data_IF_408602746400
#
_entry.id   IF_408602746400
#
_cell.length_a   1.000
_cell.length_b   1.000
_cell.length_c   1.000
_cell.angle_alpha   90.00
_cell.angle_beta   90.00
_cell.angle_gamma   90.00
#
_symmetry.space_group_name_H-M   'P 1'
#
loop_
_entity.id
_entity.type
_entity.pdbx_description
1 polymer ?
#
# COMPACT_ATOMS: atom_id res chain seq x y z
N UNK A 1 8.91 19.60 -26.93
CA UNK A 1 8.66 17.99 -25.90
C UNK A 1 7.82 18.40 -25.14
N UNK A 2 6.14 17.64 -25.27
CA UNK A 2 5.56 17.73 -24.74
C UNK A 2 5.28 16.43 -23.21
N UNK A 3 5.36 16.82 -22.04
CA UNK A 3 5.54 15.97 -21.26
C UNK A 3 4.62 15.27 -20.99
N UNK A 4 4.49 14.29 -21.37
CA UNK A 4 3.75 13.15 -21.32
C UNK A 4 3.62 12.72 -19.92
N UNK A 5 2.09 13.11 -19.25
CA UNK A 5 1.56 12.79 -18.31
C UNK A 5 1.07 11.72 -18.01
N UNK A 6 2.21 10.89 -17.40
CA UNK A 6 2.08 9.47 -17.16
C UNK A 6 0.85 9.29 -16.47
N UNK A 7 -0.04 8.40 -16.63
CA UNK A 7 -1.71 8.03 -16.02
C UNK A 7 -0.97 7.26 -15.04
N UNK A 8 -0.12 6.55 -15.02
CA UNK A 8 0.76 4.95 -14.08
C UNK A 8 0.04 5.24 -12.70
N UNK A 9 -0.52 4.88 -11.77
CA UNK A 9 -0.45 4.64 -10.45
C UNK A 9 0.92 4.64 -9.80
N UNK A 10 0.85 5.30 -8.37
CA UNK A 10 2.23 5.19 -7.78
C UNK A 10 2.94 3.67 -7.59
N UNK A 11 1.50 2.64 -7.37
CA UNK A 11 2.39 1.39 -7.63
C UNK A 11 2.94 0.63 -9.29
N UNK A 12 2.57 1.15 -10.06
CA UNK A 12 2.82 0.72 -11.34
C UNK A 12 4.15 1.43 -11.08
N UNK A 13 4.57 2.80 -11.12
CA UNK A 13 5.60 3.32 -11.47
C UNK A 13 6.45 2.82 -10.23
N UNK A 14 6.34 2.45 -8.88
CA UNK A 14 7.26 2.06 -8.13
C UNK A 14 7.52 0.65 -8.47
N UNK A 15 6.84 -0.43 -9.11
CA UNK A 15 6.97 -1.48 -9.59
C UNK A 15 8.00 -1.35 -10.87
N UNK A 16 8.13 -0.24 -11.20
CA UNK A 16 9.27 -0.13 -11.85
C UNK A 16 10.82 -0.28 -11.45
N UNK A 17 10.88 -0.15 -10.33
CA UNK A 17 12.32 -0.28 -9.14
C UNK A 17 13.02 -1.73 -10.03
N UNK A 18 12.00 -2.72 -9.91
CA UNK A 18 12.01 -4.17 -10.32
C UNK A 18 12.54 -4.35 -11.70
N UNK A 19 11.84 -3.50 -12.59
CA UNK A 19 12.47 -3.90 -14.14
C UNK A 19 13.38 -4.65 -14.34
N UNK A 20 13.58 -5.75 -15.52
CA UNK A 20 12.28 -5.68 -16.07
C UNK A 20 11.12 -7.03 -15.47
N UNK A 21 11.39 -7.48 -14.11
CA UNK A 21 10.89 -8.23 -13.31
C UNK A 21 9.44 -7.61 -13.28
N UNK A 22 8.03 -8.02 -13.49
CA UNK A 22 6.54 -8.14 -13.23
C UNK A 22 5.91 -8.52 -11.96
N UNK A 23 4.62 -8.15 -11.70
CA UNK A 23 4.12 -9.23 -10.90
C UNK A 23 3.90 -10.16 -11.72
N UNK A 24 4.07 -11.50 -11.19
CA UNK A 24 3.86 -12.41 -11.47
C UNK A 24 5.21 -13.37 -12.01
N UNK A 25 6.74 -12.47 -12.18
CA UNK A 25 7.35 -13.19 -12.22
C UNK A 25 8.71 -13.59 -11.50
N UNK A 26 9.39 -14.23 -11.67
CA UNK A 26 10.58 -14.74 -10.70
C UNK A 26 11.34 -14.33 -10.26
N UNK A 27 11.85 -13.55 -9.47
CA UNK A 27 12.49 -12.02 -9.09
C UNK A 27 13.85 -13.24 -8.67
N UNK A 28 14.10 -13.94 -8.01
CA UNK A 28 15.13 -14.61 -7.29
C UNK A 28 14.94 -16.04 -7.89
N UNK A 29 15.63 -17.16 -7.73
CA UNK A 29 15.50 -18.43 -7.56
C UNK A 29 14.53 -19.47 -6.80
N UNK A 30 13.47 -19.53 -7.63
CA UNK A 30 12.28 -19.75 -6.39
C UNK A 30 11.48 -19.00 -5.44
N UNK A 31 11.79 -17.99 -6.44
CA UNK A 31 10.80 -16.55 -5.62
C UNK A 31 10.12 -16.01 -6.37
N UNK A 32 8.21 -15.94 -6.56
CA UNK A 32 7.58 -15.25 -7.88
C UNK A 32 7.41 -14.03 -7.01
N UNK A 33 7.29 -12.92 -7.15
CA UNK A 33 6.60 -11.81 -6.86
C UNK A 33 5.03 -12.12 -7.37
N UNK A 34 4.01 -11.90 -6.07
CA UNK A 34 2.80 -12.72 -6.38
C UNK A 34 1.96 -11.78 -6.12
N UNK A 35 2.29 -10.50 -5.45
CA UNK A 35 1.03 -9.30 -4.23
C UNK A 35 2.53 -7.79 -4.50
N UNK A 36 1.69 -6.88 -4.57
CA UNK A 36 2.51 -5.64 -4.42
C UNK A 36 1.48 -4.36 -3.93
N UNK A 37 1.45 -3.59 -2.88
CA UNK A 37 0.80 -2.85 -2.91
C UNK A 37 1.75 -1.33 -2.32
N UNK A 38 1.22 -0.16 -2.17
CA UNK A 38 1.66 1.23 -1.66
C UNK A 38 0.28 1.57 -0.71
N UNK A 39 -0.46 1.06 -0.18
CA UNK A 39 -1.37 1.80 0.95
C UNK A 39 -0.50 1.79 2.22
N UNK A 40 0.66 1.79 2.29
CA UNK A 40 1.20 1.64 3.33
C UNK A 40 3.18 1.81 3.24
N UNK A 41 3.59 1.98 2.67
CA UNK A 41 4.67 2.07 2.22
C UNK A 41 4.78 0.92 0.75
N UNK A 42 5.78 1.16 0.06
CA UNK A 42 5.91 -0.02 -1.36
C UNK A 42 5.97 -1.33 -0.64
N UNK A 43 4.81 -1.98 -0.38
CA UNK A 43 5.31 -3.59 0.20
C UNK A 43 5.11 -4.45 -0.88
N UNK A 44 5.96 -5.02 -1.22
CA UNK A 44 6.27 -6.68 -2.04
C UNK A 44 6.16 -8.17 -1.41
N UNK A 45 4.90 -8.73 -2.07
CA UNK A 45 4.96 -10.42 -1.55
C UNK A 45 5.48 -11.22 -2.92
N UNK A 46 6.88 -11.96 -1.98
CA UNK A 46 7.11 -12.87 -3.09
C UNK A 46 6.59 -14.67 -2.19
N UNK A 47 6.42 -15.58 -3.06
CA UNK A 47 5.91 -16.46 -2.64
C UNK A 47 6.77 -17.63 -3.31
N UNK A 48 7.10 -18.71 -2.45
CA UNK A 48 8.18 -19.60 -3.08
C UNK A 48 7.42 -21.05 -3.97
N UNK A 49 7.56 -21.04 -4.55
CA UNK A 49 7.22 -22.09 -6.22
C UNK A 49 7.03 -23.33 -5.55
N UNK A 50 7.86 -23.71 -4.64
CA UNK A 50 8.02 -25.03 -4.24
C UNK A 50 7.67 -25.63 -2.86
N UNK A 51 8.10 -24.41 -2.27
CA UNK A 51 7.65 -24.96 -0.36
C UNK A 51 6.51 -23.69 0.03
N UNK A 52 5.73 -23.13 -0.59
CA UNK A 52 4.81 -22.67 -0.25
C UNK A 52 5.03 -21.79 0.98
N UNK A 53 6.47 -21.40 1.35
CA UNK A 53 7.00 -20.06 1.71
C UNK A 53 6.63 -18.66 1.21
N UNK A 54 6.34 -17.63 2.20
CA UNK A 54 6.34 -16.66 1.75
C UNK A 54 6.96 -15.37 2.17
N UNK A 55 7.79 -14.58 1.72
CA UNK A 55 8.25 -13.15 2.42
C UNK A 55 7.61 -12.02 1.51
N UNK A 56 7.39 -11.34 2.61
CA UNK A 56 6.95 -9.68 2.66
C UNK A 56 8.43 -9.00 2.94
N UNK A 57 8.83 -8.42 1.40
CA UNK A 57 9.65 -6.85 1.54
C UNK A 57 9.22 -5.36 1.37
N UNK A 58 9.81 -5.23 2.62
CA UNK A 58 9.17 -3.74 2.48
C UNK A 58 10.27 -2.61 1.92
N UNK A 59 9.72 -1.71 1.19
CA UNK A 59 10.62 -0.89 0.31
C UNK A 59 10.42 0.57 0.72
N UNK A 60 11.14 1.10 0.93
CA UNK A 60 11.19 2.84 1.76
C UNK A 60 11.94 3.48 1.38
N UNK A 61 12.26 4.91 1.98
CA UNK A 61 13.49 5.63 1.04
C UNK A 61 13.97 5.27 2.18
N UNK A 62 15.52 5.17 1.38
CA UNK A 62 16.66 4.96 2.70
C UNK A 62 16.93 5.87 3.87
N UNK A 63 17.01 5.66 4.47
CA UNK A 63 17.54 6.92 6.17
C UNK A 63 18.50 5.79 6.57
N UNK A 64 19.80 6.67 6.84
CA UNK A 64 20.73 5.91 7.78
C UNK A 64 20.68 5.62 8.97
N UNK A 65 19.52 6.31 9.58
CA UNK A 65 19.29 5.74 11.30
C UNK A 65 18.50 5.02 11.39
N UNK A 66 17.65 4.11 10.26
CA UNK A 66 16.72 2.63 10.02
C UNK A 66 16.94 1.50 10.12
N UNK A 67 17.10 0.29 10.34
CA UNK A 67 17.69 -1.08 10.56
C UNK A 67 17.02 -1.16 9.01
N UNK A 68 17.91 -1.73 7.95
CA UNK A 68 17.45 -2.44 6.68
C UNK A 68 18.35 -3.71 6.91
N UNK A 69 17.64 -4.60 5.67
CA UNK A 69 18.25 -5.50 5.38
C UNK A 69 19.03 -5.53 4.08
N UNK A 70 19.46 -4.71 2.84
CA UNK A 70 19.69 -4.21 1.53
C UNK A 70 19.38 -2.69 1.52
N UNK A 71 20.34 -2.26 0.83
CA UNK A 71 19.48 -0.64 0.28
C UNK A 71 20.51 -0.63 -1.31
N UNK A 72 19.76 0.10 -1.90
CA UNK A 72 20.11 1.15 -3.07
C UNK A 72 20.33 2.55 -2.69
N UNK A 73 20.46 3.66 -3.81
CA UNK A 73 20.98 4.90 -3.12
C UNK A 73 19.97 5.40 -2.86
N UNK A 74 19.21 5.33 -3.02
CA UNK A 74 17.29 6.06 -2.74
C UNK A 74 16.15 4.89 -2.11
N UNK A 75 16.83 3.60 -2.17
CA UNK A 75 15.90 3.05 -0.95
C UNK A 75 16.40 1.94 -0.33
N UNK A 76 15.94 1.86 0.88
CA UNK A 76 16.10 0.63 1.75
C UNK A 76 15.02 -0.34 1.67
N UNK A 77 15.51 -1.68 1.90
CA UNK A 77 14.65 -3.03 2.32
C UNK A 77 15.02 -3.85 3.14
N UNK A 78 13.18 -3.62 3.58
CA UNK A 78 13.35 -5.00 4.92
C UNK A 78 12.41 -5.68 4.47
N UNK A 79 12.85 -7.58 5.20
CA UNK A 79 12.00 -8.65 4.95
C UNK A 79 11.56 -9.13 6.07
N UNK A 80 10.01 -9.55 6.08
CA UNK A 80 9.82 -11.13 7.27
C UNK A 80 9.46 -12.19 6.41
N UNK A 81 9.74 -12.95 6.80
CA UNK A 81 9.55 -14.34 5.95
C UNK A 81 8.22 -15.07 6.88
N UNK A 82 7.57 -15.80 6.61
CA UNK A 82 6.61 -16.55 6.72
C UNK A 82 6.60 -18.09 6.72
N UNK A 83 6.38 -18.80 7.12
CA UNK A 83 6.31 -20.31 7.03
C UNK A 83 7.56 -20.83 7.40
N UNK A 84 8.11 -21.98 6.24
CA UNK A 84 9.23 -22.30 6.69
C UNK A 84 10.62 -21.97 5.57
N UNK A 85 10.45 -20.88 5.30
CA UNK A 85 11.33 -20.51 4.38
C UNK A 85 12.57 -19.72 5.28
N UNK A 86 14.02 -20.20 4.90
CA UNK A 86 14.89 -19.57 5.73
C UNK A 86 15.22 -18.03 5.27
N UNK A 87 15.65 -17.68 6.74
CA UNK A 87 15.93 -16.10 6.93
C UNK A 87 17.10 -15.72 5.53
N UNK A 88 18.21 -16.34 5.42
CA UNK A 88 19.04 -16.31 4.37
C UNK A 88 18.09 -16.01 3.20
N UNK A 89 17.84 -16.68 2.69
CA UNK A 89 16.72 -16.58 1.57
C UNK A 89 16.05 -15.16 1.30
N UNK A 90 15.70 -14.91 2.36
CA UNK A 90 14.78 -13.26 2.78
C UNK A 90 15.85 -12.31 2.62
N UNK A 91 17.03 -12.29 3.13
CA UNK A 91 18.06 -11.53 3.12
C UNK A 91 18.54 -11.90 1.47
N UNK A 92 18.89 -12.25 1.13
CA UNK A 92 19.59 -12.22 -0.15
C UNK A 92 18.56 -12.21 -1.29
N UNK A 93 17.16 -12.37 -1.15
CA UNK A 93 16.34 -11.98 -2.13
C UNK A 93 15.94 -9.77 -2.03
N UNK A 94 16.44 -9.14 -0.67
CA UNK A 94 16.55 -7.79 -0.21
C UNK A 94 17.71 -7.29 -1.35
N UNK A 95 19.11 -8.16 -1.05
CA UNK A 95 20.03 -8.16 -1.91
C UNK A 95 19.70 -7.64 -3.47
N UNK A 96 19.24 -8.85 -4.22
CA UNK A 96 18.87 -8.63 -5.21
C UNK A 96 17.62 -7.64 -5.71
N UNK A 97 16.90 -7.19 -4.87
CA UNK A 97 16.07 -6.30 -4.99
C UNK A 97 16.16 -4.78 -4.85
N UNK A 98 17.70 -4.51 -4.38
CA UNK A 98 18.21 -3.14 -3.90
C UNK A 98 19.42 -3.83 -5.37
N UNK A 99 19.80 -4.30 -6.24
CA UNK A 99 21.05 -4.02 -6.86
C UNK A 99 19.65 -3.94 -8.21
N UNK A 100 18.82 -4.40 -7.94
CA UNK A 100 17.72 -4.09 -9.68
C UNK A 100 17.52 -2.46 -8.85
N UNK A 101 17.27 -2.14 -7.97
CA UNK A 101 16.78 -0.76 -7.47
C UNK A 101 17.56 -0.37 -8.09
N UNK A 102 18.59 0.15 -7.95
CA UNK A 102 20.11 0.60 -7.87
C UNK A 102 20.17 1.24 -9.95
N UNK A 103 19.57 0.04 -10.56
CA UNK A 103 19.83 0.45 -12.24
C UNK A 103 18.36 1.45 -12.52
N UNK A 104 17.05 1.57 -12.05
CA UNK A 104 16.09 1.95 -12.18
C UNK A 104 15.59 2.98 -11.22
N UNK A 105 16.21 3.60 -10.51
CA UNK A 105 15.83 4.19 -9.29
C UNK A 105 15.51 5.73 -9.39
N UNK A 106 16.58 6.02 -10.44
CA UNK A 106 16.84 7.81 -11.20
C UNK A 106 15.25 8.47 -11.69
N UNK A 107 15.14 6.81 -12.82
CA UNK A 107 13.96 6.60 -13.67
C UNK A 107 12.52 6.67 -13.05
N UNK A 108 12.49 5.92 -12.37
CA UNK A 108 11.41 6.15 -10.85
C UNK A 108 11.37 7.16 -9.95
N UNK A 109 11.99 7.50 -9.56
CA UNK A 109 12.06 9.20 -8.81
C UNK A 109 11.73 10.25 -9.65
N UNK A 110 11.89 10.07 -10.88
CA UNK A 110 11.54 11.46 -11.82
C UNK A 110 10.41 10.90 -11.76
N UNK A 111 9.94 9.67 -12.48
CA UNK A 111 8.49 9.46 -12.89
C UNK A 111 7.08 9.97 -11.58
N UNK A 112 8.08 9.14 -10.28
CA UNK A 112 7.41 9.71 -9.07
C UNK A 112 6.91 11.01 -8.91
N UNK A 113 7.75 11.83 -9.01
CA UNK A 113 7.64 13.06 -9.11
C UNK A 113 6.61 13.68 -9.99
N UNK A 114 6.68 13.62 -10.73
CA UNK A 114 5.34 13.49 -11.82
C UNK A 114 3.95 13.32 -11.55
N UNK A 115 3.56 12.23 -10.75
CA UNK A 115 2.88 11.21 -10.35
C UNK A 115 1.53 11.98 -9.29
N UNK A 116 2.57 12.73 -8.55
CA UNK A 116 1.55 13.63 -7.33
C UNK A 116 2.01 15.35 -7.18
N UNK A 117 2.55 15.82 -8.27
CA UNK A 117 2.82 17.24 -8.25
C UNK A 117 1.46 17.74 -7.50
N UNK A 118 2.01 17.96 -6.25
CA UNK A 118 0.81 18.93 -5.55
C UNK A 118 1.96 20.12 -5.16
N UNK A 119 0.71 21.06 -5.25
CA UNK A 119 1.45 22.32 -5.04
C UNK A 119 1.71 22.43 -3.72
N UNK A 120 2.91 23.58 -3.15
CA UNK A 120 3.03 23.70 -1.40
C UNK A 120 1.71 24.42 -0.20
N UNK A 121 0.21 24.16 -1.44
CA UNK A 121 -0.53 24.87 -0.60
C UNK A 121 -1.56 23.74 -0.97
N UNK A 122 -1.37 22.39 -0.74
CA UNK A 122 -2.41 21.10 -0.89
C UNK A 122 -3.33 21.66 0.61
N UNK A 123 -4.66 21.67 0.01
CA UNK A 123 -5.86 21.67 1.52
C UNK A 123 -5.47 20.33 2.17
N UNK A 124 -5.70 20.37 3.39
CA UNK A 124 -5.44 19.15 4.12
C UNK A 124 -6.45 18.01 4.12
N UNK A 125 -7.00 18.30 3.70
CA UNK A 125 -8.48 17.30 2.53
C UNK A 125 -8.72 17.31 1.45
N UNK A 126 -8.14 15.98 0.77
CA UNK A 126 -7.62 15.79 -0.55
C UNK A 126 -8.42 14.98 -1.31
N UNK A 127 -9.41 15.48 -2.11
CA UNK A 127 -9.75 14.38 -2.64
C UNK A 127 -9.31 13.71 -3.56
N UNK A 128 -9.30 12.40 -3.39
CA UNK A 128 -8.51 11.42 -4.45
C UNK A 128 -9.19 10.35 -5.07
N UNK A 129 -9.11 10.05 -6.29
CA UNK A 129 -9.43 8.77 -6.97
C UNK A 129 -8.49 7.84 -6.96
N UNK A 130 -8.85 6.29 -6.85
CA UNK A 130 -7.93 5.35 -6.70
C UNK A 130 -8.55 4.63 -7.71
N UNK A 131 -7.13 3.39 -8.33
CA UNK A 131 -7.70 2.31 -9.38
C UNK A 131 -7.92 0.89 -8.05
N UNK A 132 -7.18 0.94 -7.29
CA UNK A 132 -7.49 -0.29 -6.32
C UNK A 132 -8.23 0.28 -4.99
N UNK A 133 -8.72 -0.51 -3.97
CA UNK A 133 -9.39 -0.14 -2.57
C UNK A 133 -8.75 -1.63 -1.61
N UNK A 134 -9.19 -2.74 -2.09
CA UNK A 134 -9.05 -3.46 -1.11
C UNK A 134 -7.76 -4.63 -1.33
N UNK A 135 -7.03 -4.51 -0.41
CA UNK A 135 -5.78 -4.89 -0.19
C UNK A 135 -5.64 -6.19 0.69
N UNK A 136 -4.81 -7.62 -0.13
CA UNK A 136 -4.94 -8.74 1.21
C UNK A 136 -3.49 -8.18 1.91
N UNK A 137 -3.85 -8.69 3.35
CA UNK A 137 -2.79 -8.57 4.10
C UNK A 137 -2.89 -9.71 5.05
N UNK A 138 -2.51 -9.75 5.99
CA UNK A 138 -1.64 -10.92 6.74
C UNK A 138 -1.35 -11.99 6.11
N UNK A 139 -1.05 -13.32 6.44
CA UNK A 139 -0.05 -14.45 5.92
C UNK A 139 -0.64 -15.39 6.33
N UNK A 140 -0.41 -16.65 5.48
CA UNK A 140 -1.48 -18.09 5.67
C UNK A 140 -3.12 -17.75 5.85
N UNK A 141 -2.82 -18.68 6.94
CA UNK A 141 -4.80 -18.37 7.75
C UNK A 141 -4.91 -17.32 8.11
N UNK A 142 -4.52 -16.18 8.84
CA UNK A 142 -4.76 -15.27 9.54
C UNK A 142 -5.00 -14.32 8.26
N UNK A 143 -4.91 -14.32 7.20
CA UNK A 143 -5.29 -13.25 5.56
C UNK A 143 -6.42 -12.92 5.91
N UNK A 144 -6.87 -11.54 5.60
CA UNK A 144 -7.97 -10.40 5.65
C UNK A 144 -7.87 -9.31 4.00
N UNK A 145 -8.71 -8.54 4.06
CA UNK A 145 -9.05 -7.79 3.17
C UNK A 145 -8.83 -6.72 3.66
N UNK A 146 -8.02 -5.59 3.65
CA UNK A 146 -7.91 -4.41 4.12
C UNK A 146 -8.95 -3.24 3.21
N UNK A 147 -9.75 -2.26 3.82
CA UNK A 147 -9.94 -1.32 3.08
C UNK A 147 -10.05 -0.17 4.23
N UNK A 148 -9.71 1.20 3.62
CA UNK A 148 -9.76 2.38 3.59
C UNK A 148 -10.18 3.72 2.87
N UNK A 149 -11.68 4.21 2.97
CA UNK A 149 -12.11 5.00 2.18
C UNK A 149 -10.88 6.09 2.88
N UNK A 150 -9.98 6.82 3.20
CA UNK A 150 -9.31 7.12 3.68
C UNK A 150 -7.82 7.35 4.25
N UNK A 151 -6.31 8.17 3.67
CA UNK A 151 -5.55 7.78 3.90
C UNK A 151 -4.90 9.29 4.73
N UNK A 152 -4.33 9.09 5.82
CA UNK A 152 -4.27 9.64 6.94
C UNK A 152 -5.23 10.22 7.96
N UNK A 153 -4.78 10.60 8.96
CA UNK A 153 -5.86 10.75 9.69
C UNK A 153 -5.80 11.73 11.04
N UNK A 154 -6.76 12.41 11.22
CA UNK A 154 -7.17 14.35 11.35
C UNK A 154 -7.58 13.66 12.86
N UNK A 155 -7.28 12.48 13.28
CA UNK A 155 -7.55 12.38 14.57
C UNK A 155 -6.22 12.34 15.48
N UNK A 156 -5.20 12.17 14.35
CA UNK A 156 -3.56 13.06 15.04
C UNK A 156 -3.65 12.14 16.56
N UNK A 157 -3.67 10.89 16.72
CA UNK A 157 -3.25 10.41 17.63
C UNK A 157 -1.37 10.41 17.83
N UNK A 158 -0.98 10.96 19.00
CA UNK A 158 0.73 10.51 18.88
C UNK A 158 1.00 9.51 19.43
N UNK A 159 0.33 8.71 19.82
CA UNK A 159 1.41 7.20 19.01
C UNK A 159 0.95 6.31 18.19
N UNK A 160 0.45 6.75 17.04
CA UNK A 160 -0.27 6.10 15.85
C UNK A 160 0.89 5.38 15.15
N UNK A 161 1.14 4.50 15.01
CA UNK A 161 2.30 3.35 14.38
C UNK A 161 1.97 3.94 12.78
N UNK A 162 0.56 4.20 12.43
CA UNK A 162 0.64 5.09 10.92
C UNK A 162 1.25 6.10 10.42
N UNK A 163 1.74 7.27 11.63
CA UNK A 163 1.99 8.08 11.27
C UNK A 163 3.50 7.90 10.51
N UNK A 164 4.39 7.48 11.14
CA UNK A 164 5.97 7.36 10.60
C UNK A 164 6.30 6.70 9.01
N UNK A 165 4.80 6.10 8.71
CA UNK A 165 4.60 4.67 7.42
C UNK A 165 4.27 5.85 6.25
N UNK A 166 2.99 6.86 6.86
CA UNK A 166 2.46 7.55 5.88
C UNK A 166 3.56 8.99 5.56
N UNK A 167 4.01 8.89 6.46
CA UNK A 167 4.89 10.37 6.60
C UNK A 167 6.43 9.97 5.67
N UNK A 168 6.55 8.54 5.67
CA UNK A 168 7.89 8.05 4.22
C UNK A 168 7.29 8.22 3.03
N UNK A 169 6.28 7.22 2.87
CA UNK A 169 5.42 7.75 1.71
C UNK A 169 5.39 8.43 0.89
N UNK A 170 4.45 9.73 1.75
CA UNK A 170 3.85 10.92 1.33
C UNK A 170 5.89 11.43 0.59
N UNK A 171 6.35 11.74 1.44
CA UNK A 171 8.01 12.15 0.74
C UNK A 171 8.44 11.80 0.11
N UNK A 172 8.17 10.51 -0.51
CA UNK A 172 8.86 9.78 -1.34
C UNK A 172 7.91 10.22 -3.11
N UNK A 173 6.26 10.40 -2.77
CA UNK A 173 5.56 10.31 -3.62
C UNK A 173 6.05 11.78 -4.08
N UNK A 174 6.51 12.43 -3.53
CA UNK A 174 6.75 14.22 -3.65
C UNK A 174 5.47 14.99 -3.38
N UNK A 175 4.60 14.52 -2.18
CA UNK A 175 3.88 15.26 -1.12
C UNK A 175 4.21 16.44 -0.38
N UNK A 176 3.84 17.55 -0.39
CA UNK A 176 4.02 18.59 0.57
C UNK A 176 4.43 17.61 2.37
N UNK A 177 5.48 18.09 2.99
CA UNK A 177 5.27 17.70 4.37
C UNK A 177 4.17 18.46 5.22
N UNK A 178 3.39 17.79 5.68
CA UNK A 178 2.55 17.93 6.90
C UNK A 178 2.10 17.31 8.07
N UNK A 179 2.40 17.90 9.57
CA UNK A 179 2.18 17.21 10.61
C UNK A 179 0.86 16.05 10.78
N UNK A 180 1.33 15.18 11.12
CA UNK A 180 0.48 14.22 11.72
C UNK A 180 -1.05 14.45 12.02
N UNK A 181 -2.31 14.73 12.01
CA UNK A 181 -3.17 14.88 12.56
C UNK A 181 -3.68 15.78 11.60
N UNK A 182 -2.85 17.05 11.13
CA UNK A 182 -3.33 17.18 10.04
C UNK A 182 -4.36 17.60 8.46
N UNK A 183 -4.01 15.75 7.67
CA UNK A 183 -4.28 15.71 6.69
C UNK A 183 -5.40 14.73 6.43
N UNK A 184 -5.59 14.99 5.75
CA UNK A 184 -6.44 13.09 4.82
C UNK A 184 -6.46 13.44 3.70
N UNK A 185 -6.50 12.33 2.84
CA UNK A 185 -7.01 12.16 1.69
C UNK A 185 -8.41 11.65 1.40
N UNK A 186 -8.94 11.95 0.50
CA UNK A 186 -10.20 11.09 0.68
C UNK A 186 -10.86 10.18 -1.00
N UNK A 187 -10.76 9.23 -0.85
CA UNK A 187 -10.67 8.40 -1.76
C UNK A 187 -12.46 7.98 -2.32
N UNK A 188 -12.81 9.15 -2.86
CA UNK A 188 -13.96 9.37 -3.58
C UNK A 188 -14.88 8.48 -4.08
N UNK A 189 -14.06 7.70 -4.91
CA UNK A 189 -14.27 6.65 -5.84
C UNK A 189 -14.41 5.40 -5.03
N UNK A 190 -14.27 5.55 -4.01
CA UNK A 190 -13.85 3.86 -3.17
C UNK A 190 -15.35 3.55 -3.02
N UNK A 191 -16.42 3.36 -2.74
CA UNK A 191 -17.51 2.68 -2.94
C UNK A 191 -18.01 2.02 -4.60
N UNK A 192 -17.40 2.46 -5.38
CA UNK A 192 -17.37 2.29 -6.98
C UNK A 192 -16.47 1.12 -6.86
N UNK A 193 -14.81 1.16 -6.61
CA UNK A 193 -13.68 0.34 -6.53
C UNK A 193 -14.23 -0.37 -5.98
N UNK A 194 -14.79 -0.99 -4.84
CA UNK A 194 -14.85 -1.37 -3.96
C UNK A 194 -16.35 -2.56 -4.39
N UNK A 195 -17.20 -2.02 -5.04
CA UNK A 195 -18.32 -2.77 -5.77
C UNK A 195 -17.43 -3.73 -7.00
N UNK A 196 -16.62 -2.91 -8.12
CA UNK A 196 -16.21 -4.01 -8.72
C UNK A 196 -14.99 -4.66 -8.35
N UNK A 197 -14.38 -4.87 -6.95
CA UNK A 197 -13.36 -5.26 -6.89
C UNK A 197 -13.67 -6.56 -6.25
N UNK A 198 -15.20 -6.82 -5.37
CA UNK A 198 -15.32 -7.92 -4.69
C UNK A 198 -15.93 -8.90 -5.50
N UNK A 199 -16.28 -8.62 -7.03
CA UNK A 199 -16.56 -9.31 -8.58
C UNK A 199 -15.79 -10.45 -8.02
N UNK A 200 -14.36 -9.88 -7.80
CA UNK A 200 -13.53 -11.28 -7.95
C UNK A 200 -12.56 -11.49 -6.66
N UNK A 201 -12.91 -10.82 -5.79
CA UNK A 201 -12.09 -10.71 -4.31
C UNK A 201 -12.37 -11.76 -3.25
N UNK A 202 -11.67 -12.65 -3.30
CA UNK A 202 -11.38 -13.86 -2.16
C UNK A 202 -12.24 -14.01 -1.13
N UNK A 203 -13.23 -15.01 -0.44
CA UNK A 203 -13.75 -15.14 0.71
C UNK A 203 -13.48 -14.90 2.02
N UNK A 204 -12.76 -13.62 2.12
CA UNK A 204 -11.88 -13.47 3.10
C UNK A 204 -12.98 -12.56 4.29
N UNK A 205 -12.29 -12.08 5.15
CA UNK A 205 -12.81 -11.03 5.92
C UNK A 205 -12.61 -9.96 5.81
N UNK A 206 -13.06 -8.54 5.68
CA UNK A 206 -12.73 -7.60 5.24
C UNK A 206 -12.87 -6.60 6.91
N UNK A 207 -11.56 -5.96 6.81
CA UNK A 207 -11.33 -4.73 8.15
C UNK A 207 -11.35 -3.98 7.31
N UNK A 208 -12.59 -2.91 7.77
CA UNK A 208 -11.91 -1.44 7.92
C UNK A 208 -10.68 -1.12 8.78
N UNK A 209 -9.80 0.09 7.96
CA UNK A 209 -8.81 0.59 9.10
C UNK A 209 -7.77 -0.41 10.13
N UNK A 210 -7.18 -1.51 9.40
CA UNK A 210 -6.27 -2.30 10.18
C UNK A 210 -5.03 -1.61 9.76
N UNK A 211 -4.81 -0.13 9.12
CA UNK A 211 -3.80 0.26 9.30
C UNK A 211 -3.09 2.07 9.02
N UNK A 212 -4.31 2.60 7.73
CA UNK A 212 -3.97 3.67 6.95
C UNK A 212 -4.84 4.93 7.94
N UNK A 213 -5.86 4.90 8.24
CA UNK A 213 -6.98 5.89 8.88
C UNK A 213 -8.06 5.06 9.42
N UNK A 214 -8.33 5.87 10.66
CA UNK A 214 -10.08 5.48 11.32
C UNK A 214 -10.89 5.94 10.07
N UNK A 215 -11.90 4.75 10.07
CA UNK A 215 -12.62 4.98 9.05
C UNK A 215 -14.18 6.06 9.62
N UNK A 216 -14.17 6.58 10.69
CA UNK A 216 -15.08 7.53 11.23
C UNK A 216 -14.71 8.33 11.80
N UNK A 217 -13.58 9.45 11.13
CA UNK A 217 -13.46 10.77 11.33
C UNK A 217 -14.74 11.81 11.56
N UNK A 218 -14.52 13.11 12.05
CA UNK A 218 -15.50 13.84 11.85
C UNK A 218 -15.81 14.33 10.24
N UNK A 219 -14.70 14.46 9.52
CA UNK A 219 -15.43 14.34 8.17
C UNK A 219 -16.46 13.56 7.44
N UNK A 220 -16.22 12.17 8.18
CA UNK A 220 -17.39 11.01 7.72
C UNK A 220 -18.65 11.51 7.36
N UNK A 221 -18.76 12.50 8.72
CA UNK A 221 -20.36 13.63 8.80
C UNK A 221 -21.11 13.60 6.81
N UNK A 222 -19.66 14.43 6.72
CA UNK A 222 -20.15 15.17 5.35
C UNK A 222 -19.87 13.83 4.32
N UNK A 223 -18.87 13.52 4.00
CA UNK A 223 -18.38 12.36 3.30
C UNK A 223 -18.78 11.16 2.84
N UNK A 224 -19.28 10.51 3.88
CA UNK A 224 -20.43 9.55 4.09
C UNK A 224 -19.76 8.31 3.07
N UNK A 225 -18.08 7.99 2.91
CA UNK A 225 -17.64 7.18 2.16
C UNK A 225 -17.58 5.70 2.99
N UNK A 226 -17.39 5.73 4.35
CA UNK A 226 -17.40 4.46 5.18
C UNK A 226 -19.08 3.94 5.19
N UNK A 227 -20.12 4.73 5.43
CA UNK A 227 -21.13 4.41 5.02
C UNK A 227 -21.82 3.92 3.62
N UNK A 228 -21.29 4.43 2.83
CA UNK A 228 -21.20 3.67 1.27
C UNK A 228 -20.35 2.40 0.96
N UNK A 229 -19.56 1.99 1.30
CA UNK A 229 -18.80 0.90 1.71
C UNK A 229 -19.11 0.14 2.15
N UNK A 230 -20.03 0.41 3.26
CA UNK A 230 -20.68 -0.56 4.16
C UNK A 230 -22.23 -1.12 3.46
N UNK A 231 -22.62 -0.12 2.59
CA UNK A 231 -24.44 -0.09 2.14
C UNK A 231 -24.09 -1.11 0.81
N UNK A 232 -22.89 -0.92 0.27
CA UNK A 232 -22.16 -1.66 -1.19
C UNK A 232 -21.93 -3.44 -0.45
N UNK A 233 -21.32 -3.28 0.87
CA UNK A 233 -20.63 -4.71 1.46
C UNK A 233 -22.48 -5.68 1.34
N UNK A 234 -23.19 -4.92 2.08
CA UNK A 234 -24.42 -5.47 2.39
C UNK A 234 -25.02 -6.16 0.89
N UNK A 235 -24.91 -5.32 0.02
CA UNK A 235 -25.73 -5.47 -1.52
C UNK A 235 -25.16 -6.99 -1.73
N UNK A 236 -23.75 -7.13 -1.42
CA UNK A 236 -22.77 -7.99 -1.83
C UNK A 236 -23.33 -9.44 -0.87
N UNK A 237 -23.60 -9.04 0.55
CA UNK A 237 -23.92 -9.82 1.38
C UNK A 237 -25.22 -10.85 0.72
N UNK A 238 -26.02 -10.22 -0.25
CA UNK A 238 -27.29 -10.84 -0.82
C UNK A 238 -27.46 -11.46 -1.81
N UNK A 239 -25.93 -11.15 -2.72
CA UNK A 239 -25.90 -11.72 -3.58
C UNK A 239 -24.49 -13.22 -3.57
N UNK A 240 -23.62 -13.16 -2.01
CA UNK A 240 -22.43 -14.07 -2.06
C UNK A 240 -22.90 -14.20 -0.39
N UNK A 241 -21.93 -15.55 -0.41
CA UNK A 241 -21.70 -15.69 1.00
C UNK A 241 -21.13 -14.88 1.68
N UNK A 242 -21.71 -14.58 3.14
CA UNK A 242 -20.96 -13.74 3.59
C UNK A 242 -19.75 -13.91 4.34
N UNK A 243 -19.06 -12.88 4.00
CA UNK A 243 -18.25 -12.48 4.72
C UNK A 243 -18.07 -11.67 5.95
N UNK A 244 -17.20 -12.19 6.70
CA UNK A 244 -16.84 -10.86 8.29
C UNK A 244 -16.40 -9.70 7.54
N UNK A 245 -17.40 -9.03 8.83
CA UNK A 245 -16.95 -7.26 8.32
C UNK A 245 -16.41 -6.77 9.88
N UNK A 246 -15.15 -6.43 9.55
CA UNK A 246 -14.60 -5.82 11.05
C UNK A 246 -14.82 -3.95 11.21
N UNK A 247 -15.31 -3.20 11.64
CA UNK A 247 -15.06 -1.81 11.69
C UNK A 247 -14.25 -1.21 12.83
N UNK A 248 -12.94 -0.92 12.61
CA UNK A 248 -11.74 -0.64 13.75
C UNK A 248 -11.78 0.81 13.72
N UNK A 249 -12.18 1.13 14.79
CA UNK A 249 -12.93 2.61 15.07
C UNK A 249 -12.06 2.87 16.46
N UNK A 250 -11.69 4.31 17.00
CA UNK A 250 -11.61 5.12 17.71
C UNK A 250 -12.38 5.85 18.40
N UNK A 251 -13.48 5.25 19.52
CA UNK A 251 -14.29 5.61 20.21
C UNK A 251 -14.22 6.75 20.88
#
# INVERSE_FOLDING_TARGET
MTAETDTRGPLEVLLGLLAPAALGDEVTAGLRLVRASTEFGMRLVLQETAGGGEVTVEVAAFDEGRPYAAASRHFAFSYRVDGALDEGRGFALCEALAERALNNEDRVLGALAGVRAGTAAAPRIRPVEVSSLLELLGNGDDRFLGLSPYVGCLIGCRFCYAQSHLAAWRKLVGLPDAPWGSYVEVRRNAPEVLRRELETAPPLPIKFCPVASDPYHAIEEQERLTRACLEVLREDREKRPPRDVLVLTRG
#
